data_IF_758023521035
#
_entry.id   IF_758023521035
#
_cell.length_a   1.000
_cell.length_b   1.000
_cell.length_c   1.000
_cell.angle_alpha   90.00
_cell.angle_beta   90.00
_cell.angle_gamma   90.00
#
_symmetry.space_group_name_H-M   'P 1'
#
loop_
_entity.id
_entity.type
_entity.pdbx_description
1 polymer ?
#
# COMPACT_ATOMS: atom_id res chain seq x y z
N UNK A 1 38.92 4.29 52.68
CA UNK A 1 38.05 3.44 51.96
C UNK A 1 37.83 3.86 50.54
N UNK A 2 38.56 3.53 49.32
CA UNK A 2 37.58 3.88 48.49
C UNK A 2 36.21 3.31 48.09
N UNK A 3 35.43 3.91 47.47
CA UNK A 3 34.50 3.56 47.19
C UNK A 3 34.34 2.83 45.60
N UNK A 4 34.26 1.42 45.67
CA UNK A 4 34.09 1.11 44.01
C UNK A 4 32.54 1.28 43.37
N UNK A 5 33.17 2.01 42.57
CA UNK A 5 32.23 2.84 41.62
C UNK A 5 31.19 1.64 41.24
N UNK A 6 29.67 1.86 40.64
CA UNK A 6 28.86 0.89 39.92
C UNK A 6 29.62 0.10 38.43
N UNK A 7 29.31 -0.40 38.20
CA UNK A 7 29.48 -1.25 36.42
C UNK A 7 29.11 0.11 35.62
N UNK A 8 27.51 1.04 36.13
CA UNK A 8 27.11 1.91 35.47
C UNK A 8 27.56 3.14 35.33
N UNK A 9 28.27 3.22 36.25
CA UNK A 9 29.49 4.90 36.25
C UNK A 9 30.64 4.60 36.01
N UNK A 10 31.31 3.41 35.58
CA UNK A 10 32.26 2.73 34.95
C UNK A 10 31.78 2.71 33.21
N UNK A 11 30.70 2.68 32.97
CA UNK A 11 30.33 2.30 31.38
C UNK A 11 29.91 3.34 31.10
N UNK A 12 28.48 4.32 31.78
CA UNK A 12 27.78 5.30 31.36
C UNK A 12 28.67 5.46 29.95
N UNK A 13 29.89 6.35 29.61
CA UNK A 13 30.26 7.24 28.26
C UNK A 13 30.43 6.12 26.91
N UNK A 14 30.76 4.87 27.90
CA UNK A 14 31.14 4.02 26.52
C UNK A 14 29.08 3.35 26.03
N UNK A 15 28.54 3.53 27.03
CA UNK A 15 26.89 3.61 26.91
C UNK A 15 26.21 4.40 25.68
N UNK A 16 26.54 5.97 25.80
CA UNK A 16 26.29 6.84 24.77
C UNK A 16 27.31 6.73 24.05
N UNK A 17 28.18 6.22 23.84
CA UNK A 17 28.95 6.19 22.25
C UNK A 17 28.09 5.13 21.38
N UNK A 18 27.76 3.78 22.33
CA UNK A 18 26.39 3.16 21.30
C UNK A 18 25.37 3.87 20.52
N UNK A 19 24.80 4.82 21.55
CA UNK A 19 23.55 5.70 21.35
C UNK A 19 23.94 6.25 20.04
N UNK A 20 25.16 6.72 19.48
CA UNK A 20 26.05 7.48 18.81
C UNK A 20 25.39 6.86 17.05
N UNK A 21 25.80 5.32 17.42
CA UNK A 21 25.59 4.36 16.41
C UNK A 21 23.87 4.13 15.75
N UNK A 22 23.06 4.55 16.52
CA UNK A 22 21.77 4.33 16.21
C UNK A 22 20.86 5.94 15.19
N UNK A 23 21.93 6.65 14.90
CA UNK A 23 21.30 7.67 14.28
C UNK A 23 22.06 6.82 12.16
N UNK A 24 22.98 6.85 12.73
CA UNK A 24 24.08 6.05 11.44
C UNK A 24 22.68 4.58 11.06
N UNK A 25 22.40 3.75 12.04
CA UNK A 25 21.58 2.77 11.49
C UNK A 25 20.34 3.21 10.96
N UNK A 26 19.68 3.87 11.62
CA UNK A 26 18.79 4.69 10.93
C UNK A 26 18.77 5.22 9.70
N UNK A 27 19.79 6.26 9.34
CA UNK A 27 20.26 6.55 7.84
C UNK A 27 20.49 5.21 7.10
N UNK A 28 20.86 4.34 7.48
CA UNK A 28 21.36 3.05 6.33
C UNK A 28 20.05 2.50 6.12
N UNK A 29 19.21 1.91 7.33
CA UNK A 29 17.96 1.90 6.67
C UNK A 29 17.12 2.50 6.11
N UNK A 30 17.56 4.05 6.44
CA UNK A 30 16.47 4.91 5.38
C UNK A 30 16.69 5.07 4.03
N UNK A 31 17.98 4.46 3.90
CA UNK A 31 18.53 4.39 2.47
C UNK A 31 18.89 3.10 1.90
N UNK A 32 18.06 2.54 2.54
CA UNK A 32 18.07 0.79 1.90
C UNK A 32 17.04 0.26 2.17
N UNK A 33 15.67 0.85 1.36
CA UNK A 33 14.35 0.42 1.98
C UNK A 33 13.88 -0.82 1.17
N UNK A 34 13.81 -2.07 2.17
CA UNK A 34 13.01 -3.26 0.97
C UNK A 34 11.72 -2.61 0.35
N UNK A 35 11.62 -2.36 -0.81
CA UNK A 35 10.32 -2.31 -1.68
C UNK A 35 9.73 -3.25 -1.35
N UNK A 36 8.60 -3.02 -2.06
CA UNK A 36 7.44 -3.98 -2.32
C UNK A 36 7.47 -4.49 -3.74
N UNK A 37 7.37 -6.11 -3.92
CA UNK A 37 7.52 -6.25 -5.72
C UNK A 37 6.29 -5.88 -5.93
N UNK A 38 6.74 -4.97 -7.41
CA UNK A 38 4.88 -4.77 -8.33
C UNK A 38 4.34 -6.37 -8.63
N UNK A 39 2.85 -6.26 -8.68
CA UNK A 39 2.73 -7.55 -9.35
C UNK A 39 2.20 -7.31 -10.51
N UNK A 40 1.82 -8.57 -11.38
CA UNK A 40 2.25 -8.49 -12.65
C UNK A 40 1.10 -7.60 -13.59
N UNK A 41 0.88 -7.00 -14.71
CA UNK A 41 0.42 -6.28 -15.48
C UNK A 41 -0.73 -6.56 -15.59
N UNK A 42 -2.19 -5.94 -15.37
CA UNK A 42 -3.31 -6.46 -15.89
C UNK A 42 -4.14 -5.22 -16.90
N UNK A 43 -5.24 -5.98 -18.08
CA UNK A 43 -5.43 -5.31 -18.83
C UNK A 43 -6.74 -4.68 -18.40
N UNK A 44 -7.19 -2.91 -18.21
CA UNK A 44 -8.63 -2.37 -18.05
C UNK A 44 -8.54 -1.94 -19.15
N UNK A 45 -9.30 -2.37 -20.57
CA UNK A 45 -9.55 -1.58 -21.47
C UNK A 45 -8.64 -1.24 -22.48
N UNK A 46 -8.15 -0.09 -22.65
CA UNK A 46 -7.31 0.31 -22.91
C UNK A 46 -5.83 0.55 -22.51
N UNK A 47 -6.13 0.37 -21.20
CA UNK A 47 -4.78 0.81 -19.69
C UNK A 47 -4.63 -0.25 -19.67
N UNK A 48 -3.07 -0.65 -19.31
CA UNK A 48 -2.16 -1.59 -18.50
C UNK A 48 -1.87 -1.23 -17.63
N UNK A 49 -2.40 -2.18 -16.22
CA UNK A 49 -1.66 -1.59 -14.81
C UNK A 49 -0.95 -2.58 -14.46
N UNK A 50 0.02 -2.08 -13.02
CA UNK A 50 0.55 -2.39 -12.40
C UNK A 50 0.65 -2.67 -10.57
N UNK A 51 0.06 -2.83 -10.01
CA UNK A 51 -0.25 -2.28 -8.70
C UNK A 51 1.06 -3.17 -7.60
N UNK A 52 1.06 -1.94 -7.14
CA UNK A 52 2.47 -2.65 -6.07
C UNK A 52 1.90 -1.79 -4.31
N UNK A 53 1.98 -2.79 -3.55
CA UNK A 53 0.85 -2.96 -2.47
C UNK A 53 2.14 -1.81 -1.19
N UNK A 54 1.79 -1.14 -0.78
CA UNK A 54 2.70 0.00 0.13
C UNK A 54 3.76 -0.60 1.13
N UNK A 55 3.19 -1.91 1.33
CA UNK A 55 3.50 -2.91 2.29
C UNK A 55 3.15 -4.38 2.39
N UNK A 56 3.81 -5.40 3.19
CA UNK A 56 2.97 -6.29 3.07
C UNK A 56 2.10 -6.57 4.74
N UNK A 57 1.76 -5.71 5.20
CA UNK A 57 0.85 -5.65 6.42
C UNK A 57 -0.76 -5.91 5.57
N UNK A 58 -1.77 -6.55 6.52
CA UNK A 58 -2.97 -6.35 6.55
C UNK A 58 -3.47 -5.24 6.57
N UNK A 59 -4.78 -5.16 5.77
CA UNK A 59 -5.40 -3.52 5.81
C UNK A 59 -5.74 -2.96 7.32
N UNK A 60 -5.83 -1.53 7.64
CA UNK A 60 -5.91 -1.07 8.32
C UNK A 60 -6.81 -0.44 8.91
N UNK A 61 -7.25 0.63 9.74
CA UNK A 61 -8.26 1.21 9.95
C UNK A 61 -7.83 2.74 9.44
N UNK A 62 -8.94 2.92 8.59
CA UNK A 62 -8.39 4.53 8.71
C UNK A 62 -9.90 5.64 8.90
N UNK A 63 -9.91 6.47 8.91
CA UNK A 63 -11.35 7.25 9.31
C UNK A 63 -12.56 6.86 9.32
N UNK A 64 -12.53 5.46 10.30
CA UNK A 64 -13.39 4.59 10.68
C UNK A 64 -13.93 3.27 9.51
N UNK A 65 -12.69 3.40 8.35
CA UNK A 65 -13.02 2.15 7.40
C UNK A 65 -11.35 1.62 7.10
N UNK A 66 -11.73 -0.02 6.68
CA UNK A 66 -10.44 -0.44 6.26
C UNK A 66 -10.26 -0.26 5.22
N UNK A 67 -8.80 0.16 5.15
CA UNK A 67 -8.26 0.22 3.83
C UNK A 67 -6.95 -0.10 4.05
N UNK A 68 -6.17 -0.37 2.73
CA UNK A 68 -5.12 -0.87 1.89
C UNK A 68 -4.48 -0.37 1.05
N UNK A 69 -3.20 0.21 1.48
CA UNK A 69 -2.13 0.94 0.36
C UNK A 69 -1.61 0.71 -0.62
N UNK A 70 -1.86 1.32 -1.76
CA UNK A 70 -1.35 0.47 -3.14
C UNK A 70 -0.75 2.07 -3.50
N UNK A 71 0.53 1.42 -4.25
CA UNK A 71 0.62 2.60 -5.43
C UNK A 71 0.70 1.91 -7.14
N UNK A 72 0.03 2.48 -7.85
CA UNK A 72 -0.31 2.37 -9.05
C UNK A 72 0.64 2.19 -10.33
N UNK A 73 1.22 1.88 -11.51
CA UNK A 73 1.57 2.16 -12.53
C UNK A 73 1.27 2.05 -13.94
N UNK A 74 0.51 3.18 -14.64
CA UNK A 74 0.01 2.83 -16.21
C UNK A 74 1.18 2.41 -16.61
N UNK A 75 1.17 1.04 -17.19
CA UNK A 75 2.25 1.11 -18.45
C UNK A 75 2.11 1.29 -20.01
N UNK A 76 0.49 1.22 -20.26
CA UNK A 76 -0.04 1.58 -21.40
C UNK A 76 -1.43 2.32 -21.12
N UNK A 77 -1.88 3.46 -21.88
CA UNK A 77 -3.23 4.01 -21.88
C UNK A 77 -2.35 5.21 -21.21
N UNK A 78 -3.15 6.58 -21.45
CA UNK A 78 -2.82 8.12 -21.01
C UNK A 78 -4.01 8.23 -19.52
N UNK A 79 -3.39 8.63 -18.38
CA UNK A 79 -3.91 8.68 -16.90
C UNK A 79 -4.73 9.78 -17.26
N UNK A 80 -4.56 10.75 -18.45
CA UNK A 80 -5.48 11.88 -18.84
C UNK A 80 -6.64 11.93 -19.34
N UNK A 81 -6.70 10.72 -19.63
CA UNK A 81 -8.40 9.62 -20.46
C UNK A 81 -9.23 9.00 -19.58
N UNK A 82 -8.58 9.16 -18.06
CA UNK A 82 -8.73 8.66 -16.94
C UNK A 82 -10.06 9.93 -16.36
N UNK A 83 -11.04 9.56 -16.27
CA UNK A 83 -12.28 10.71 -15.65
C UNK A 83 -12.38 10.45 -13.78
N UNK A 84 -12.21 9.36 -13.58
CA UNK A 84 -12.12 8.50 -12.38
C UNK A 84 -11.62 7.01 -12.13
N UNK A 85 -10.90 7.04 -11.09
CA UNK A 85 -10.35 5.62 -10.81
C UNK A 85 -10.16 5.29 -9.26
N UNK A 86 -10.61 3.59 -8.51
CA UNK A 86 -11.06 3.02 -7.98
C UNK A 86 -10.51 1.76 -7.78
N UNK A 87 -9.90 1.65 -6.47
CA UNK A 87 -9.69 0.33 -5.89
C UNK A 87 -10.74 -0.11 -4.64
N UNK A 88 -10.90 -1.24 -4.61
CA UNK A 88 -11.27 -2.11 -3.61
C UNK A 88 -10.64 -3.55 -3.31
N UNK A 89 -10.98 -3.76 -2.38
CA UNK A 89 -10.78 -5.80 -1.91
C UNK A 89 -11.96 -5.96 -1.39
N UNK A 90 -11.93 -7.48 -2.08
CA UNK A 90 -13.11 -8.34 -2.39
C UNK A 90 -13.54 -8.91 -3.12
N UNK A 91 -14.93 -10.11 -2.82
CA UNK A 91 -14.93 -11.37 -3.71
C UNK A 91 -15.42 -10.43 -5.07
N UNK A 92 -15.82 -9.73 -5.12
CA UNK A 92 -16.78 -8.50 -6.87
C UNK A 92 -16.20 -7.10 -6.20
N UNK A 93 -15.84 -6.75 -7.35
CA UNK A 93 -16.05 -5.18 -7.50
C UNK A 93 -17.13 -4.52 -6.95
N UNK A 94 -16.59 -3.24 -6.14
CA UNK A 94 -17.86 -2.37 -5.99
C UNK A 94 -18.36 -1.78 -7.12
N UNK A 95 -19.57 -1.40 -6.88
CA UNK A 95 -20.68 -0.78 -8.41
C UNK A 95 -19.92 0.82 -7.98
N UNK A 96 -19.92 1.46 -8.53
CA UNK A 96 -19.35 2.37 -9.16
C UNK A 96 -20.10 3.74 -8.54
N UNK A 97 -21.53 3.56 -8.14
CA UNK A 97 -22.23 4.51 -7.73
C UNK A 97 -21.88 4.43 -5.98
N UNK A 98 -21.31 3.02 -5.61
CA UNK A 98 -20.56 3.08 -4.15
C UNK A 98 -19.46 3.64 -4.26
N UNK A 99 -18.91 3.17 -4.85
CA UNK A 99 -17.37 3.88 -4.82
C UNK A 99 -17.39 5.35 -4.92
N UNK A 100 -18.37 6.24 -5.84
CA UNK A 100 -18.40 7.82 -5.66
C UNK A 100 -19.12 8.49 -4.68
N UNK A 101 -19.55 7.10 -3.61
CA UNK A 101 -20.05 7.92 -2.58
C UNK A 101 -19.13 8.30 -1.28
N UNK A 102 -18.08 7.31 -1.07
CA UNK A 102 -17.27 7.42 -0.34
C UNK A 102 -15.93 8.47 -0.36
N UNK A 103 -15.30 8.82 0.41
CA UNK A 103 -13.64 9.01 0.18
C UNK A 103 -12.36 8.02 -0.01
N UNK A 104 -13.06 7.09 0.64
CA UNK A 104 -11.46 6.05 0.20
C UNK A 104 -11.98 4.66 -1.24
N UNK A 105 -10.64 4.90 -1.35
CA UNK A 105 -10.66 3.67 -2.94
C UNK A 105 -10.00 4.56 -3.94
N UNK A 106 -10.31 5.85 -3.69
CA UNK A 106 -9.58 7.07 -5.03
C UNK A 106 -8.48 6.71 -5.67
N UNK A 107 -8.48 6.66 -7.06
CA UNK A 107 -6.87 6.63 -7.17
C UNK A 107 -6.49 7.86 -7.74
N UNK A 108 -5.22 8.48 -6.77
CA UNK A 108 -5.18 9.83 -7.13
C UNK A 108 -3.50 9.80 -7.12
N UNK A 109 -2.96 11.33 -7.78
CA UNK A 109 -1.06 11.01 -7.95
C UNK A 109 -0.83 12.03 -9.24
N UNK A 110 -0.46 11.43 -10.08
CA UNK A 110 0.35 12.17 -11.22
C UNK A 110 0.37 10.95 -12.50
N UNK A 111 0.61 11.66 -13.32
CA UNK A 111 0.92 10.81 -14.81
C UNK A 111 2.47 9.58 -14.84
N UNK A 112 2.97 10.40 -13.69
CA UNK A 112 3.89 9.37 -13.47
C UNK A 112 3.73 8.12 -12.19
N UNK A 113 2.81 8.21 -11.60
CA UNK A 113 2.31 7.32 -10.60
C UNK A 113 1.14 7.93 -9.43
N UNK A 114 0.48 6.51 -9.22
CA UNK A 114 -0.90 6.77 -8.75
C UNK A 114 -0.80 6.30 -7.34
N UNK A 115 -1.28 6.23 -6.73
CA UNK A 115 -1.66 5.80 -4.96
C UNK A 115 -3.26 6.07 -4.33
N UNK A 116 -3.66 5.28 -4.46
CA UNK A 116 -4.88 4.89 -3.42
C UNK A 116 -5.08 4.18 -2.01
N UNK A 117 -6.20 4.37 -0.71
CA UNK A 117 -6.29 3.71 0.18
C UNK A 117 -7.61 2.69 -0.37
N UNK A 118 -7.01 1.77 -0.58
CA UNK A 118 -8.01 0.63 -1.66
C UNK A 118 -9.06 0.21 -0.51
N UNK A 119 -10.50 0.65 -0.45
CA UNK A 119 -11.40 0.07 0.31
C UNK A 119 -11.09 -1.83 0.42
N UNK A 120 -11.40 -2.15 1.78
CA UNK A 120 -10.78 -2.95 2.07
C UNK A 120 -11.27 -4.04 3.27
N UNK A 121 -12.12 -5.29 3.79
CA UNK A 121 -12.17 -5.90 4.72
C UNK A 121 -11.33 -5.89 5.74
N UNK A 122 -11.84 -6.00 7.08
CA UNK A 122 -10.80 -5.95 7.88
C UNK A 122 -9.63 -7.43 8.48
N UNK A 123 -10.56 -8.33 7.06
CA UNK A 123 -9.51 -9.61 7.39
C UNK A 123 -9.67 -9.93 5.78
N UNK A 124 -8.78 -11.16 4.99
CA UNK A 124 -9.21 -11.15 3.83
C UNK A 124 -9.39 -12.90 3.49
N UNK A 125 -9.93 -13.00 2.82
CA UNK A 125 -10.70 -13.60 2.34
C UNK A 125 -10.40 -14.89 1.21
N UNK A 126 -10.43 -16.46 1.13
CA UNK A 126 -9.85 -16.88 -0.40
C UNK A 126 -10.51 -16.37 -1.80
N UNK A 127 -11.88 -16.09 -1.35
CA UNK A 127 -12.24 -15.03 -2.66
C UNK A 127 -12.02 -14.27 -3.08
N UNK A 128 -11.32 -13.06 -2.15
CA UNK A 128 -11.04 -11.28 -2.25
C UNK A 128 -9.80 -11.49 -2.96
N UNK A 129 -10.10 -10.39 -4.20
CA UNK A 129 -9.64 -10.04 -5.15
C UNK A 129 -8.88 -8.76 -4.67
N UNK A 130 -7.67 -7.94 -5.48
CA UNK A 130 -7.97 -6.40 -5.49
C UNK A 130 -8.43 -6.12 -6.78
N UNK A 131 -9.39 -5.28 -6.70
CA UNK A 131 -10.36 -4.69 -8.21
C UNK A 131 -9.94 -3.30 -8.18
N UNK A 132 -9.94 -2.85 -10.08
CA UNK A 132 -9.18 -1.46 -10.43
C UNK A 132 -10.68 -1.59 -11.28
N UNK A 133 -11.63 -0.38 -10.74
CA UNK A 133 -12.87 0.67 -11.81
C UNK A 133 -11.62 1.54 -11.90
N UNK A 134 -11.97 1.76 -13.46
CA UNK A 134 -11.87 2.76 -14.16
C UNK A 134 -13.05 3.63 -14.78
N UNK A 135 -12.55 5.01 -15.11
CA UNK A 135 -14.34 5.17 -15.74
C UNK A 135 -13.46 6.46 -16.91
N UNK A 136 -13.48 6.54 -18.03
CA UNK A 136 -13.10 7.36 -19.11
C UNK A 136 -14.03 8.40 -19.20
N UNK A 137 -13.45 9.56 -19.31
CA UNK A 137 -14.63 11.23 -20.02
C UNK A 137 -15.37 10.76 -20.61
N UNK A 138 -15.84 9.41 -21.33
CA UNK A 138 -16.88 8.89 -22.17
C UNK A 138 -18.05 8.37 -21.36
N UNK A 139 -17.57 7.71 -20.36
CA UNK A 139 -18.67 7.63 -19.21
C UNK A 139 -18.25 5.45 -18.97
N UNK A 140 -17.63 5.41 -19.87
CA UNK A 140 -16.85 3.81 -20.22
C UNK A 140 -16.60 3.50 -18.89
N UNK A 141 -16.63 2.50 -18.22
CA UNK A 141 -16.40 1.74 -17.45
C UNK A 141 -15.26 0.45 -18.36
N UNK A 142 -14.51 0.49 -16.97
CA UNK A 142 -13.24 -0.85 -17.68
C UNK A 142 -12.56 -1.53 -15.82
N UNK A 143 -13.01 -2.92 -15.92
CA UNK A 143 -12.37 -3.51 -14.47
C UNK A 143 -11.73 -4.55 -14.84
N UNK A 144 -10.58 -4.47 -13.76
CA UNK A 144 -9.73 -5.56 -13.91
C UNK A 144 -9.22 -5.73 -12.52
N UNK A 145 -8.58 -7.01 -12.44
CA UNK A 145 -8.02 -7.48 -11.02
C UNK A 145 -6.74 -8.44 -10.76
N UNK A 146 -6.38 -8.13 -9.33
CA UNK A 146 -5.34 -9.37 -9.39
C UNK A 146 -5.65 -9.83 -8.08
N UNK A 147 -5.26 -11.26 -8.20
CA UNK A 147 -5.31 -12.65 -6.71
C UNK A 147 -4.43 -11.82 -5.83
N UNK A 148 -5.12 -12.13 -4.62
CA UNK A 148 -4.24 -11.45 -3.56
C UNK A 148 -3.33 -12.41 -3.09
N UNK A 149 -2.07 -12.15 -2.72
CA UNK A 149 -0.77 -13.12 -2.14
C UNK A 149 -1.18 -13.78 -0.91
N UNK A 150 -1.22 -15.18 -0.94
CA UNK A 150 -1.43 -16.35 -0.35
C UNK A 150 -1.33 -15.78 1.05
N UNK A 151 -0.17 -15.47 1.26
CA UNK A 151 0.19 -14.56 2.70
C UNK A 151 -0.83 -13.57 3.56
N UNK A 152 -1.74 -13.22 2.73
CA UNK A 152 -2.61 -12.34 3.44
C UNK A 152 -4.07 -12.86 3.47
N UNK A 153 -4.40 -14.12 2.96
CA UNK A 153 -5.81 -14.54 2.94
C UNK A 153 -5.45 -15.85 4.24
N UNK A 154 -6.42 -15.98 5.39
CA UNK A 154 -6.68 -16.36 6.28
C UNK A 154 -7.22 -17.31 5.87
N UNK A 155 -6.21 -18.79 5.82
CA UNK A 155 -6.86 -20.17 5.46
C UNK A 155 -7.61 -20.50 7.36
N UNK A 156 -8.60 -20.54 6.42
CA UNK A 156 -9.84 -21.19 7.70
C UNK A 156 -9.69 -22.91 7.92
#
# INVERSE_FOLDING_TARGET
MKKRLSFWQRNKFKLNGVLLLLPIWFLYRSLTPELPVSWSSVSAGPFEVEATPADMALAYLHHGEYVKDFALRFIAGEVSDIRQGYLNIGPEPLALEVLQQGESGILHGSRHGQHVHAIAPAAFGAADKLWLTLEDWHGRCYVAHWPLPSAWVLVQ
#
